data_IF_570028281827
#
_entry.id   IF_570028281827
#
_cell.length_a   1.000
_cell.length_b   1.000
_cell.length_c   1.000
_cell.angle_alpha   90.00
_cell.angle_beta   90.00
_cell.angle_gamma   90.00
#
_symmetry.space_group_name_H-M   'P 1'
#
loop_
_entity.id
_entity.type
_entity.pdbx_description
1 polymer ?
#
# COMPACT_ATOMS: atom_id res chain seq x y z
N UNK A 1 -14.14 8.19 -6.00
CA UNK A 1 -12.78 8.13 -5.43
C UNK A 1 -13.15 7.82 -3.93
N UNK A 2 -12.91 6.56 -3.60
CA UNK A 2 -12.17 6.13 -1.94
C UNK A 2 -11.08 6.77 -1.43
N UNK A 3 -11.14 7.21 -0.18
CA UNK A 3 -9.96 6.94 0.34
C UNK A 3 -9.12 6.21 0.27
N UNK A 4 -8.65 5.05 0.07
CA UNK A 4 -7.70 4.16 -0.32
C UNK A 4 -7.56 4.24 -1.41
N UNK A 5 -7.97 4.71 -2.70
CA UNK A 5 -7.73 4.91 -4.11
C UNK A 5 -6.44 5.86 -3.64
N UNK A 6 -6.85 6.94 -3.37
CA UNK A 6 -6.28 8.39 -3.54
C UNK A 6 -4.82 8.05 -2.34
N UNK A 7 -5.01 7.11 -1.08
CA UNK A 7 -3.91 6.60 -0.96
C UNK A 7 -2.74 5.60 -1.75
N UNK A 8 -3.48 4.87 -2.26
CA UNK A 8 -2.93 4.16 -3.65
C UNK A 8 -2.23 4.97 -4.63
N UNK A 9 -3.08 6.13 -5.39
CA UNK A 9 -2.31 6.83 -5.94
C UNK A 9 -1.43 7.83 -5.30
N UNK A 10 -1.50 8.16 -4.40
CA UNK A 10 -0.54 9.36 -4.12
C UNK A 10 0.42 8.34 -3.71
N UNK A 11 0.48 7.29 -2.99
CA UNK A 11 1.93 5.97 -2.90
C UNK A 11 2.80 6.00 -4.18
N UNK A 12 1.64 4.86 -5.02
CA UNK A 12 2.39 5.37 -6.33
C UNK A 12 3.21 6.53 -7.04
N UNK A 13 2.70 7.53 -6.86
CA UNK A 13 3.14 8.87 -7.06
C UNK A 13 4.60 9.27 -6.39
N UNK A 14 4.76 8.61 -5.14
CA UNK A 14 6.20 8.56 -4.49
C UNK A 14 6.95 7.40 -5.01
N UNK A 15 6.23 6.77 -5.86
CA UNK A 15 7.30 6.15 -6.40
C UNK A 15 7.49 4.77 -5.50
N UNK A 16 6.04 4.36 -5.09
CA UNK A 16 6.53 3.21 -4.38
C UNK A 16 6.10 2.04 -5.08
N UNK A 17 7.11 0.73 -5.00
CA UNK A 17 7.45 0.06 -5.61
C UNK A 17 6.95 -1.46 -4.49
N UNK A 18 6.07 -1.30 -3.30
CA UNK A 18 5.70 -2.50 -2.79
C UNK A 18 4.50 -2.66 -3.83
N UNK A 19 5.00 -4.32 -3.60
CA UNK A 19 3.69 -4.59 -3.62
C UNK A 19 2.71 -6.17 -2.69
N UNK A 20 1.46 -5.36 -2.79
CA UNK A 20 0.66 -6.07 -1.75
C UNK A 20 0.48 -7.75 -2.31
N UNK A 21 0.95 -8.43 -1.18
CA UNK A 21 0.95 -10.03 -1.07
C UNK A 21 -0.64 -9.89 -0.03
N UNK A 22 -2.04 -10.87 -0.87
CA UNK A 22 -2.91 -10.88 0.22
C UNK A 22 -2.88 -12.37 0.14
N UNK A 23 -2.82 -12.75 1.77
CA UNK A 23 -2.79 -14.10 2.12
C UNK A 23 -4.26 -14.13 2.87
N UNK A 24 -4.54 -15.31 2.75
CA UNK A 24 -6.09 -15.89 3.06
C UNK A 24 -6.52 -14.40 3.91
N UNK A 25 -5.98 -14.18 5.06
CA UNK A 25 -6.72 -13.11 5.94
C UNK A 25 -5.72 -11.75 6.17
N UNK A 26 -4.70 -12.25 5.58
CA UNK A 26 -3.65 -10.93 6.07
C UNK A 26 -3.30 -10.38 5.00
N UNK A 27 -3.72 -8.87 4.69
CA UNK A 27 -2.57 -8.08 4.06
C UNK A 27 -1.15 -7.49 4.35
N UNK A 28 0.13 -8.82 3.85
CA UNK A 28 1.12 -8.28 4.05
C UNK A 28 1.88 -7.65 3.22
N UNK A 29 1.99 -6.39 3.04
CA UNK A 29 2.89 -5.27 2.26
C UNK A 29 4.18 -5.51 2.32
N UNK A 30 4.59 -6.41 1.62
CA UNK A 30 6.80 -6.83 1.56
C UNK A 30 6.97 -5.96 0.79
N UNK A 31 8.12 -5.03 1.32
CA UNK A 31 9.34 -4.46 -0.11
C UNK A 31 9.54 -5.35 -0.66
N UNK A 32 9.53 -5.06 -2.22
CA UNK A 32 10.00 -5.94 -3.06
C UNK A 32 11.81 -5.54 -3.59
N UNK A 33 11.66 -4.01 -3.89
CA UNK A 33 12.78 -3.21 -3.91
C UNK A 33 12.74 -1.98 -3.40
N UNK A 34 13.53 -1.38 -3.57
CA UNK A 34 14.54 -0.29 -2.52
C UNK A 34 13.37 0.83 -3.10
N UNK A 35 12.31 1.01 -2.29
CA UNK A 35 11.63 2.26 -2.72
C UNK A 35 11.82 3.53 -1.50
N UNK A 36 11.49 4.66 -2.46
CA UNK A 36 11.83 5.67 -2.14
C UNK A 36 11.36 5.97 -0.45
N UNK A 37 12.37 6.47 0.03
CA UNK A 37 12.03 6.57 1.80
C UNK A 37 10.75 7.57 2.14
N UNK A 38 10.39 7.99 1.10
CA UNK A 38 9.35 9.25 1.14
C UNK A 38 8.05 7.94 0.97
N UNK A 39 7.26 6.55 -0.40
CA UNK A 39 6.55 5.68 -0.10
C UNK A 39 6.62 5.03 1.18
N UNK A 40 8.31 4.61 1.64
CA UNK A 40 7.67 3.97 2.98
C UNK A 40 7.17 4.75 3.93
N UNK A 41 7.49 5.70 4.13
CA UNK A 41 6.87 6.90 5.49
C UNK A 41 5.69 6.93 4.95
N UNK A 42 5.25 7.04 4.04
CA UNK A 42 3.79 7.53 3.45
C UNK A 42 2.88 6.28 3.86
N UNK A 43 3.39 4.90 3.46
CA UNK A 43 2.66 3.64 4.10
C UNK A 43 2.30 3.15 5.27
N UNK A 44 3.55 3.80 6.12
CA UNK A 44 3.59 3.74 7.54
C UNK A 44 2.59 4.25 8.39
N UNK A 45 2.90 5.47 7.89
CA UNK A 45 2.06 6.24 8.66
C UNK A 45 0.45 6.90 8.03
N UNK A 46 0.20 6.23 6.72
CA UNK A 46 -1.08 6.46 6.11
C UNK A 46 -1.88 5.10 6.01
N UNK A 47 -1.25 4.10 5.70
CA UNK A 47 -1.64 2.71 5.52
C UNK A 47 -1.50 1.26 6.48
N UNK A 48 -0.19 1.69 7.36
CA UNK A 48 -0.08 0.10 8.25
C UNK A 48 -0.85 0.52 9.38
N UNK A 49 -1.63 1.76 9.90
CA UNK A 49 -2.63 2.39 10.96
C UNK A 49 -3.77 1.63 10.58
N UNK A 50 -4.28 1.71 9.34
CA UNK A 50 -5.53 2.01 8.78
C UNK A 50 -6.12 -0.09 8.94
N UNK A 51 -7.84 0.23 9.10
CA UNK A 51 -8.43 -1.22 9.37
C UNK A 51 -8.11 -2.21 8.30
N UNK A 52 -8.04 -3.24 8.43
CA UNK A 52 -7.77 -4.79 7.29
C UNK A 52 -8.25 -4.33 6.22
N UNK A 53 -9.71 -3.73 6.25
CA UNK A 53 -10.58 -3.74 5.23
C UNK A 53 -9.98 -2.56 4.12
N UNK A 54 -9.80 -1.52 4.87
CA UNK A 54 -9.25 0.03 4.11
C UNK A 54 -7.73 -0.85 3.62
N UNK A 55 -6.52 -0.88 4.13
CA UNK A 55 -5.43 -1.74 3.61
C UNK A 55 -5.80 -2.97 2.29
N UNK A 56 -6.62 -3.51 2.61
CA UNK A 56 -7.43 -4.16 2.05
C UNK A 56 -8.07 -3.24 -0.08
N UNK A 57 -8.79 -2.75 0.57
CA UNK A 57 -8.49 -1.53 -0.35
C UNK A 57 -7.64 -0.96 -1.48
N UNK A 58 -6.51 -0.53 -0.69
CA UNK A 58 -5.31 0.33 -0.64
C UNK A 58 -4.68 -0.77 -1.20
N UNK A 59 -4.41 -2.05 -1.20
CA UNK A 59 -3.97 -3.11 -1.64
C UNK A 59 -4.29 -3.65 -2.98
N UNK A 60 -6.12 -3.11 -3.56
CA UNK A 60 -6.67 -3.90 -4.61
C UNK A 60 -6.75 -2.80 -5.61
N UNK A 61 -5.58 -1.69 -5.34
CA UNK A 61 -5.21 -0.34 -6.31
C UNK A 61 -3.84 -0.52 -6.49
N UNK A 62 -2.95 -1.53 -5.69
CA UNK A 62 -1.48 -1.31 -6.23
C UNK A 62 -1.52 -2.83 -7.10
N UNK A 63 -0.42 -2.37 -7.72
CA UNK A 63 0.27 -3.29 -8.72
C UNK A 63 0.42 -4.96 -7.78
N UNK A 64 -0.31 -6.02 -7.88
CA UNK A 64 0.17 -7.06 -7.53
C UNK A 64 1.22 -7.97 -8.47
N UNK A 65 1.68 -8.78 -8.29
CA UNK A 65 2.73 -9.91 -8.87
C UNK A 65 2.03 -10.86 -9.26
#
# INVERSE_FOLDING_TARGET
MTEAQKLAEEYLRLGGRRKSKIDDNIVNTRLWEDEPPEADRFWSERIEPLDEERRREVAIFLPSI
#
